data_IF_742585772220
#
_entry.id   IF_742585772220
#
_cell.length_a   1.000
_cell.length_b   1.000
_cell.length_c   1.000
_cell.angle_alpha   90.00
_cell.angle_beta   90.00
_cell.angle_gamma   90.00
#
_symmetry.space_group_name_H-M   'P 1'
#
loop_
_entity.id
_entity.type
_entity.pdbx_description
1 polymer ?
#
# COMPACT_ATOMS: atom_id res chain seq x y z
N UNK A 1 5.72 10.35 11.00
CA UNK A 1 4.64 10.60 10.14
C UNK A 1 4.26 12.00 10.11
N UNK A 2 3.52 12.19 8.55
CA UNK A 2 3.48 13.56 7.91
C UNK A 2 1.87 13.53 7.57
N UNK A 3 1.58 15.14 7.26
CA UNK A 3 0.71 15.37 6.59
C UNK A 3 0.66 16.30 5.27
N UNK A 4 1.97 16.29 5.04
CA UNK A 4 2.16 16.91 3.58
C UNK A 4 1.42 15.86 2.55
N UNK A 5 0.85 16.82 1.81
CA UNK A 5 0.80 16.07 0.43
C UNK A 5 0.78 16.98 -0.74
N UNK A 6 1.14 16.10 -1.87
CA UNK A 6 2.14 16.95 -3.04
C UNK A 6 1.35 15.78 -4.24
N UNK A 7 1.02 16.72 -4.83
CA UNK A 7 1.18 16.13 -6.17
C UNK A 7 1.70 16.61 -7.41
N UNK A 8 2.22 15.94 -8.58
CA UNK A 8 3.51 15.65 -9.25
C UNK A 8 2.45 15.70 -10.70
N UNK A 9 2.75 16.19 -11.16
CA UNK A 9 2.84 16.72 -12.44
C UNK A 9 3.47 16.13 -13.58
N UNK A 10 2.90 15.10 -14.28
CA UNK A 10 3.85 14.24 -15.52
C UNK A 10 4.30 15.34 -17.12
N UNK A 11 3.17 16.43 -16.98
CA UNK A 11 3.50 17.02 -18.49
C UNK A 11 4.58 18.32 -17.72
N UNK A 12 4.54 18.61 -16.68
CA UNK A 12 5.74 19.89 -16.83
C UNK A 12 7.04 19.24 -15.82
N UNK A 13 6.48 18.13 -15.20
CA UNK A 13 7.72 17.40 -14.24
C UNK A 13 8.19 18.40 -13.21
N UNK A 14 6.86 18.68 -12.58
CA UNK A 14 7.03 19.33 -11.13
C UNK A 14 6.18 18.98 -10.20
N UNK A 15 6.15 19.41 -8.95
CA UNK A 15 6.06 18.90 -7.66
C UNK A 15 5.00 20.26 -7.11
N UNK A 16 4.05 20.07 -7.19
CA UNK A 16 3.20 20.98 -6.60
C UNK A 16 2.61 20.71 -4.80
N UNK A 17 2.70 21.52 -3.81
CA UNK A 17 2.42 21.04 -2.66
C UNK A 17 0.51 21.65 -2.68
N UNK A 18 -0.02 20.80 -1.63
CA UNK A 18 -1.29 20.57 -1.26
C UNK A 18 -1.91 20.97 -0.15
N UNK A 19 -3.43 21.00 -0.07
CA UNK A 19 -3.78 21.30 1.20
C UNK A 19 -3.51 19.88 2.17
N UNK A 20 -2.81 20.68 3.36
CA UNK A 20 -2.00 19.32 4.20
C UNK A 20 -3.53 18.32 4.87
N UNK A 21 -3.17 17.39 5.01
CA UNK A 21 -3.93 16.10 5.38
C UNK A 21 -4.42 16.42 7.26
N UNK A 22 -5.75 16.62 7.31
CA UNK A 22 -6.36 17.09 8.35
C UNK A 22 -5.51 16.52 9.47
N UNK A 23 -4.48 15.21 9.70
CA UNK A 23 -3.70 14.81 10.82
C UNK A 23 -2.35 14.20 9.99
N UNK A 24 -1.34 13.83 11.26
CA UNK A 24 -0.54 13.63 10.55
C UNK A 24 -0.49 12.20 11.35
N UNK A 25 -0.48 11.27 10.06
CA UNK A 25 -0.18 9.84 9.33
C UNK A 25 0.66 9.18 9.02
N UNK A 26 0.81 7.93 8.75
CA UNK A 26 1.83 6.60 8.32
C UNK A 26 0.47 5.65 8.22
N UNK A 27 1.87 4.69 6.80
CA UNK A 27 0.94 3.58 6.54
C UNK A 27 -0.64 3.62 6.00
N UNK A 28 -0.33 4.89 5.21
CA UNK A 28 -2.06 5.34 4.61
C UNK A 28 -2.43 3.93 3.90
N UNK A 29 -3.29 3.70 4.25
CA UNK A 29 -4.83 3.56 3.02
C UNK A 29 -5.37 4.52 2.38
N UNK A 30 -4.69 4.36 1.06
CA UNK A 30 -5.12 5.50 -0.29
C UNK A 30 -5.59 4.68 -1.17
N UNK A 31 -7.03 5.70 -1.94
CA UNK A 31 -7.78 5.19 -3.21
C UNK A 31 -8.25 6.51 -3.62
N UNK A 32 -7.91 6.59 -4.77
CA UNK A 32 -8.59 7.05 -5.87
C UNK A 32 -9.75 6.77 -6.68
N UNK A 33 -11.04 7.87 -6.77
CA UNK A 33 -12.32 7.44 -7.31
C UNK A 33 -12.60 8.82 -7.63
N UNK A 34 -12.85 8.79 -9.17
CA UNK A 34 -13.03 9.87 -9.71
C UNK A 34 -11.80 11.21 -9.61
N UNK A 35 -12.45 11.94 -9.40
CA UNK A 35 -11.64 13.62 -9.03
C UNK A 35 -11.49 13.63 -7.39
N UNK A 36 -11.91 12.56 -6.05
CA UNK A 36 -11.49 12.57 -5.05
C UNK A 36 -10.63 11.39 -4.91
N UNK A 37 -9.79 11.88 -3.90
CA UNK A 37 -8.83 10.89 -2.76
C UNK A 37 -9.23 10.40 -1.48
N UNK A 38 -9.24 9.15 -1.36
CA UNK A 38 -9.92 8.90 0.10
C UNK A 38 -8.94 8.48 0.92
N UNK A 39 -8.84 8.76 1.90
CA UNK A 39 -7.39 8.55 2.76
C UNK A 39 -9.06 8.10 4.35
N UNK A 40 -8.40 6.42 4.27
CA UNK A 40 -9.13 5.35 4.61
C UNK A 40 -8.53 4.75 5.99
N UNK A 41 -8.21 5.69 6.90
CA UNK A 41 -7.57 5.16 8.35
C UNK A 41 -5.62 5.34 7.95
N UNK A 42 -5.06 4.09 8.52
CA UNK A 42 -3.75 4.63 9.03
C UNK A 42 -3.39 4.44 10.05
N UNK A 43 -1.51 4.64 10.14
CA UNK A 43 -0.95 4.45 11.56
C UNK A 43 -0.94 5.76 12.25
N UNK A 44 -1.19 5.86 13.61
CA UNK A 44 -1.07 7.38 13.94
C UNK A 44 -0.55 7.40 15.22
N UNK A 45 0.13 8.30 16.47
CA UNK A 45 1.33 7.97 17.54
C UNK A 45 -0.24 7.53 18.85
N UNK A 46 0.33 6.54 19.15
CA UNK A 46 -0.73 5.99 20.36
C UNK A 46 0.21 6.48 21.33
N UNK A 47 -0.66 6.16 22.48
CA UNK A 47 -0.46 6.66 24.35
C UNK A 47 1.17 6.06 24.31
N UNK A 48 1.70 6.85 25.28
CA UNK A 48 3.14 5.81 25.50
C UNK A 48 3.12 4.48 26.30
N UNK A 49 3.91 3.76 25.81
CA UNK A 49 4.25 2.19 26.39
C UNK A 49 5.28 2.41 27.26
N UNK A 50 5.23 1.49 28.14
CA UNK A 50 6.32 1.37 29.13
C UNK A 50 7.59 0.49 28.39
N UNK A 51 8.36 1.07 28.04
CA UNK A 51 9.63 0.36 27.64
C UNK A 51 9.63 0.20 26.18
N UNK A 52 9.00 1.24 25.99
CA UNK A 52 8.13 1.39 23.70
C UNK A 52 8.77 2.68 23.58
N UNK A 53 9.68 3.05 22.54
CA UNK A 53 9.77 3.90 21.66
C UNK A 53 9.44 4.50 20.89
N UNK A 54 8.57 3.54 20.50
CA UNK A 54 8.04 4.05 19.33
C UNK A 54 6.43 3.41 19.34
N UNK A 55 5.32 3.83 19.35
CA UNK A 55 4.23 3.03 19.23
C UNK A 55 3.04 3.78 18.70
N UNK A 56 3.16 3.09 17.37
CA UNK A 56 1.54 3.27 16.18
C UNK A 56 0.94 2.53 16.35
N UNK A 57 -0.60 3.29 16.04
CA UNK A 57 -1.33 2.23 16.50
C UNK A 57 -2.44 2.84 15.19
N UNK A 58 -3.57 1.51 14.84
CA UNK A 58 -4.85 2.35 13.92
C UNK A 58 -5.52 3.39 14.04
N UNK A 59 -5.72 3.90 13.28
CA UNK A 59 -6.72 5.08 13.28
C UNK A 59 -8.15 4.60 12.59
N UNK A 60 -9.44 4.97 13.32
CA UNK A 60 -10.52 5.07 12.38
C UNK A 60 -10.80 6.02 11.33
N UNK A 61 -9.71 7.07 11.93
CA UNK A 61 -10.14 8.60 10.92
C UNK A 61 -10.28 8.29 8.93
N UNK A 62 -11.19 8.51 8.82
CA UNK A 62 -11.64 8.59 7.30
C UNK A 62 -11.68 9.86 6.64
N UNK A 63 -10.84 10.59 5.68
CA UNK A 63 -11.38 11.58 5.29
C UNK A 63 -11.22 11.62 3.27
N UNK A 64 -11.82 12.65 3.23
CA UNK A 64 -12.06 12.45 1.76
C UNK A 64 -11.49 13.64 1.07
N UNK A 65 -10.51 13.84 0.15
CA UNK A 65 -9.75 15.24 -0.64
C UNK A 65 -10.69 15.52 -1.71
N UNK A 66 -11.36 16.66 -2.60
CA UNK A 66 -11.22 17.28 -3.61
C UNK A 66 -10.42 17.76 -3.94
N UNK A 67 -9.95 17.30 -5.41
CA UNK A 67 -8.73 17.77 -5.93
C UNK A 67 -9.42 19.15 -6.71
N UNK A 68 -10.24 19.04 -7.37
CA UNK A 68 -10.67 20.77 -7.72
C UNK A 68 -10.41 21.82 -6.30
N UNK A 69 -11.53 21.21 -5.19
CA UNK A 69 -11.58 22.23 -3.91
C UNK A 69 -10.09 22.45 -3.63
N UNK A 70 -9.20 21.68 -3.67
CA UNK A 70 -7.93 21.45 -2.64
C UNK A 70 -8.29 21.66 -1.25
N UNK A 71 -9.60 20.97 -0.94
CA UNK A 71 -10.08 20.60 0.34
C UNK A 71 -10.36 19.24 0.95
N UNK A 72 -9.99 18.86 2.18
CA UNK A 72 -10.54 17.56 2.92
C UNK A 72 -11.57 17.71 3.85
N UNK A 73 -12.49 16.77 3.65
CA UNK A 73 -13.71 16.79 4.29
C UNK A 73 -13.58 15.54 5.15
N UNK A 74 -14.47 15.63 6.25
CA UNK A 74 -14.52 14.08 6.99
C UNK A 74 -15.31 13.58 6.36
N UNK A 75 -15.13 11.98 6.56
CA UNK A 75 -16.24 10.93 6.49
C UNK A 75 -16.30 9.90 7.52
N UNK A 76 -17.61 9.29 7.29
CA UNK A 76 -17.88 8.54 8.44
C UNK A 76 -16.41 7.98 8.72
N UNK A 77 -15.93 7.59 10.30
CA UNK A 77 -15.08 6.70 10.73
C UNK A 77 -14.93 5.48 10.52
N UNK A 78 -13.91 4.96 10.76
CA UNK A 78 -13.67 3.44 10.22
C UNK A 78 -15.09 2.50 11.43
N UNK A 79 -15.53 1.40 11.08
CA UNK A 79 -16.76 0.45 12.02
C UNK A 79 -15.62 0.24 13.46
N UNK A 80 -15.97 0.19 14.44
CA UNK A 80 -14.96 -0.32 15.52
C UNK A 80 -14.76 -1.56 15.82
N UNK A 81 -13.56 -1.23 15.86
CA UNK A 81 -12.40 -2.78 15.99
C UNK A 81 -11.92 -3.24 14.57
N UNK A 82 -12.28 -2.61 13.78
CA UNK A 82 -11.59 -2.43 12.17
C UNK A 82 -10.68 -1.76 11.48
N UNK A 83 -10.23 -0.60 12.58
CA UNK A 83 -8.85 0.10 12.60
C UNK A 83 -7.60 -0.43 11.68
N UNK A 84 -6.90 -0.01 10.64
CA UNK A 84 -5.96 -0.47 10.13
C UNK A 84 -5.34 0.67 9.33
N UNK A 85 -3.93 0.47 9.45
CA UNK A 85 -3.01 0.84 8.53
C UNK A 85 -2.33 0.18 7.57
N UNK A 86 -1.62 0.06 6.26
CA UNK A 86 -0.77 -0.43 5.51
C UNK A 86 -1.57 -1.89 4.96
N UNK A 87 -2.80 -1.34 4.88
CA UNK A 87 -4.10 -2.36 4.15
C UNK A 87 -3.60 -2.70 2.13
N UNK A 88 -3.83 -3.55 1.83
CA UNK A 88 -3.51 -3.62 0.58
C UNK A 88 -5.15 -3.20 0.17
N UNK A 89 -4.52 -2.19 -1.01
CA UNK A 89 -6.16 -1.33 -1.20
C UNK A 89 -6.45 -1.97 -2.78
N UNK A 90 -7.80 -1.81 -2.99
CA UNK A 90 -8.17 -1.99 -4.31
C UNK A 90 -9.99 -1.69 -4.45
N UNK A 91 -9.75 -0.96 -5.81
CA UNK A 91 -10.97 -0.08 -5.94
C UNK A 91 -11.37 -1.21 -7.34
N UNK A 92 -12.98 -1.03 -7.02
CA UNK A 92 -13.98 -1.55 -8.11
C UNK A 92 -15.29 -0.15 -8.24
N UNK A 93 -15.66 -0.49 -9.51
CA UNK A 93 -16.59 1.02 -9.59
C UNK A 93 -17.03 2.02 -8.21
N UNK A 94 -17.91 2.09 -7.52
CA UNK A 94 -17.46 2.66 -6.11
C UNK A 94 -16.89 2.46 -4.66
N UNK A 95 -16.64 1.14 -4.70
CA UNK A 95 -16.34 0.22 -3.77
C UNK A 95 -14.53 0.63 -3.42
N UNK A 96 -14.22 0.93 -2.43
CA UNK A 96 -12.96 0.71 -2.03
C UNK A 96 -13.02 -0.08 -1.05
N UNK A 97 -11.81 -1.58 -1.57
CA UNK A 97 -11.97 -2.69 -0.53
C UNK A 97 -10.51 -2.45 0.35
N UNK A 98 -10.57 -2.45 1.75
CA UNK A 98 -8.95 -2.57 2.63
C UNK A 98 -8.75 -3.95 2.70
N UNK A 99 -8.22 -4.62 2.43
CA UNK A 99 -7.56 -6.15 2.29
C UNK A 99 -6.21 -5.97 3.57
N UNK A 100 -6.67 -6.60 5.30
CA UNK A 100 -5.41 -7.06 5.88
C UNK A 100 -5.38 -5.63 6.01
N UNK A 101 -3.57 -4.81 6.53
CA UNK A 101 -3.40 -4.39 7.36
C UNK A 101 -2.48 -4.74 8.46
N UNK A 102 -2.23 -3.49 9.52
CA UNK A 102 -1.82 -3.83 10.98
C UNK A 102 -2.90 -2.65 11.79
N UNK A 103 -2.48 -2.99 12.95
CA UNK A 103 -3.25 -2.09 13.94
C UNK A 103 -2.37 -1.32 14.98
N UNK A 104 -1.03 -1.93 14.78
CA UNK A 104 0.08 -1.63 15.74
C UNK A 104 0.98 -1.92 15.08
N UNK A 105 2.30 -0.94 15.48
CA UNK A 105 3.63 -1.02 15.40
C UNK A 105 4.29 -0.51 16.10
N UNK A 106 5.45 -0.99 17.17
CA UNK A 106 6.38 -1.18 18.27
C UNK A 106 7.90 -1.34 17.28
N UNK A 107 8.72 -0.72 18.65
CA UNK A 107 10.13 -1.06 18.05
C UNK A 107 10.02 -2.91 17.65
N UNK A 108 9.85 -3.96 18.35
CA UNK A 108 9.28 -5.05 18.44
C UNK A 108 8.58 -5.91 18.10
N UNK A 109 7.48 -4.98 17.56
CA UNK A 109 6.10 -5.68 17.42
C UNK A 109 5.42 -5.34 16.57
N UNK A 110 4.88 -5.80 15.26
CA UNK A 110 4.15 -5.45 14.22
C UNK A 110 3.31 -6.72 14.13
N UNK A 111 2.05 -6.36 13.62
CA UNK A 111 0.56 -7.39 14.04
C UNK A 111 0.40 -7.12 12.25
N UNK A 112 -0.50 -7.70 12.23
CA UNK A 112 -0.95 -8.63 10.95
C UNK A 112 -2.30 -8.80 10.91
N UNK A 113 -3.32 -8.12 10.32
CA UNK A 113 -4.35 -8.77 10.44
C UNK A 113 -5.35 -9.31 9.07
N UNK A 114 -6.07 -10.18 8.71
CA UNK A 114 -6.84 -10.57 7.74
C UNK A 114 -7.88 -9.89 7.27
N UNK A 115 -8.97 -9.30 8.00
CA UNK A 115 -10.02 -8.76 7.73
C UNK A 115 -10.10 -8.15 6.90
N UNK A 116 -10.91 -7.92 6.16
CA UNK A 116 -11.40 -7.02 4.87
C UNK A 116 -12.56 -6.31 4.88
N UNK A 117 -12.23 -4.76 4.96
CA UNK A 117 -13.43 -3.74 5.10
C UNK A 117 -13.51 -3.52 3.67
N UNK A 118 -14.83 -2.42 3.73
CA UNK A 118 -15.21 -1.92 2.44
C UNK A 118 -16.07 -0.70 2.45
N UNK A 119 -15.71 0.33 1.79
CA UNK A 119 -15.71 1.91 1.57
C UNK A 119 -17.37 1.95 0.23
N UNK A 120 -18.39 2.67 0.31
CA UNK A 120 -19.03 2.61 -0.74
C UNK A 120 -18.56 4.39 -0.58
N UNK A 121 -17.80 5.06 -2.06
CA UNK A 121 -17.84 6.03 -2.22
C UNK A 121 -19.24 7.02 -2.41
N UNK A 122 -20.26 6.56 -3.00
CA UNK A 122 -21.53 6.92 -3.21
C UNK A 122 -22.25 7.50 -2.31
N UNK A 123 -22.16 6.34 -1.07
CA UNK A 123 -23.03 6.52 -0.13
C UNK A 123 -22.26 7.37 0.94
N UNK A 124 -21.00 7.41 1.01
CA UNK A 124 -19.68 8.19 2.01
C UNK A 124 -19.87 6.91 3.37
N UNK A 125 -20.52 5.75 3.11
CA UNK A 125 -20.65 4.30 4.11
C UNK A 125 -19.34 3.74 4.25
N UNK A 126 -19.33 2.94 5.00
CA UNK A 126 -18.48 1.84 5.69
C UNK A 126 -19.74 0.76 5.11
N UNK A 127 -19.42 -0.25 4.61
CA UNK A 127 -19.99 -1.80 4.27
C UNK A 127 -19.01 -2.80 4.66
N UNK A 128 -19.57 -3.85 5.29
CA UNK A 128 -19.05 -5.12 5.71
C UNK A 128 -19.00 -5.75 4.02
N UNK A 129 -18.09 -6.38 4.11
CA UNK A 129 -17.62 -7.34 2.95
C UNK A 129 -19.00 -8.56 3.12
N UNK A 130 -19.44 -9.72 1.92
CA UNK A 130 -19.59 -10.55 2.56
C UNK A 130 -18.66 -11.71 3.00
N UNK A 131 -19.21 -12.41 3.93
CA UNK A 131 -18.98 -13.38 4.84
C UNK A 131 -17.64 -14.44 4.39
N UNK A 132 -17.66 -14.82 3.13
CA UNK A 132 -16.72 -15.65 2.10
C UNK A 132 -15.72 -14.69 2.24
N UNK A 133 -15.72 -13.56 1.77
CA UNK A 133 -14.77 -12.53 1.28
C UNK A 133 -14.51 -11.59 2.28
N UNK A 134 -15.06 -11.91 3.55
CA UNK A 134 -14.39 -10.71 4.41
C UNK A 134 -13.03 -10.80 5.31
N UNK A 135 -12.49 -12.03 5.04
CA UNK A 135 -11.18 -12.88 5.99
C UNK A 135 -10.14 -13.45 4.98
N UNK A 136 -9.17 -12.43 4.34
CA UNK A 136 -8.05 -13.24 3.40
C UNK A 136 -7.63 -14.33 3.92
N UNK A 137 -6.68 -15.63 3.18
CA UNK A 137 -6.51 -16.92 3.98
C UNK A 137 -5.57 -16.68 4.49
N UNK A 138 -4.62 -16.00 4.64
CA UNK A 138 -3.85 -15.32 5.42
C UNK A 138 -3.58 -13.89 6.08
N UNK A 139 -3.15 -13.60 7.21
CA UNK A 139 -2.74 -12.50 7.85
C UNK A 139 -2.15 -11.91 6.72
N UNK A 140 -2.22 -10.35 6.15
CA UNK A 140 -1.14 -9.90 5.14
C UNK A 140 -1.16 -8.29 5.56
N UNK A 141 0.33 -7.39 5.59
CA UNK A 141 0.44 -6.04 5.50
C UNK A 141 2.17 -6.04 5.07
N UNK A 142 2.06 -4.86 4.66
CA UNK A 142 3.17 -4.22 3.89
C UNK A 142 2.61 -4.94 2.54
N UNK A 143 1.73 -5.56 1.94
CA UNK A 143 1.80 -5.98 0.65
C UNK A 143 1.59 -5.28 -0.38
N UNK A 144 0.94 -5.51 -1.78
CA UNK A 144 0.42 -4.30 -2.71
C UNK A 144 -1.13 -4.98 -3.34
N UNK A 145 -1.24 -4.60 -4.00
CA UNK A 145 -2.41 -4.81 -4.69
C UNK A 145 -3.25 -4.01 -5.19
N UNK A 146 -4.17 -4.62 -6.46
CA UNK A 146 -4.94 -4.07 -7.45
C UNK A 146 -6.28 -4.49 -7.75
N UNK A 147 -7.10 -4.16 -8.56
CA UNK A 147 -8.10 -5.01 -9.49
C UNK A 147 -8.07 -5.00 -10.61
N UNK A 148 -7.81 -6.06 -11.46
CA UNK A 148 -7.76 -6.04 -12.68
C UNK A 148 -8.87 -7.01 -13.44
N UNK A 149 -9.98 -6.22 -14.25
CA UNK A 149 -11.21 -6.72 -14.65
C UNK A 149 -12.15 -6.79 -13.40
N UNK A 150 -12.15 -7.25 -13.19
CA UNK A 150 -13.54 -8.11 -11.79
C UNK A 150 -13.01 -8.37 -10.40
N UNK A 151 -11.48 -8.61 -10.41
CA UNK A 151 -10.56 -9.67 -9.76
C UNK A 151 -9.65 -8.88 -8.94
N UNK A 152 -9.92 -8.90 -7.36
CA UNK A 152 -8.69 -7.81 -6.63
C UNK A 152 -7.71 -9.27 -6.38
N UNK A 153 -7.00 -8.26 -6.50
CA UNK A 153 -5.48 -9.47 -6.46
C UNK A 153 -4.96 -8.77 -5.07
N UNK A 154 -4.47 -9.26 -4.81
CA UNK A 154 -3.43 -9.09 -2.90
C UNK A 154 -2.16 -9.99 -2.72
N UNK A 155 -0.94 -8.93 -3.41
CA UNK A 155 0.01 -9.84 -3.71
C UNK A 155 1.22 -9.46 -2.58
N UNK A 156 1.86 -10.61 -1.86
CA UNK A 156 3.38 -10.59 -1.54
C UNK A 156 3.65 -9.91 -0.13
N UNK A 157 4.12 -9.05 0.23
CA UNK A 157 4.12 -8.73 1.83
C UNK A 157 4.33 -9.25 3.32
N UNK A 158 3.69 -9.25 4.11
CA UNK A 158 4.22 -10.12 5.37
C UNK A 158 3.06 -10.54 6.20
N UNK A 159 3.22 -11.84 7.05
CA UNK A 159 1.96 -12.68 7.65
C UNK A 159 2.10 -11.90 9.19
N UNK A 160 2.84 -11.56 9.74
CA UNK A 160 3.50 -11.17 11.00
C UNK A 160 5.06 -10.41 11.09
N UNK A 161 5.39 -9.04 11.23
CA UNK A 161 6.57 -8.50 11.80
C UNK A 161 7.14 -7.90 10.14
N UNK A 162 8.19 -8.34 10.67
CA UNK A 162 9.11 -7.57 9.23
C UNK A 162 10.07 -8.23 8.59
N UNK A 163 10.48 -9.64 8.90
CA UNK A 163 11.41 -10.82 8.46
C UNK A 163 10.01 -11.88 7.82
N UNK A 164 8.93 -11.65 8.08
CA UNK A 164 8.05 -12.96 7.47
C UNK A 164 7.67 -12.81 6.62
N UNK A 165 8.21 -12.19 5.24
CA UNK A 165 7.88 -11.67 3.86
C UNK A 165 6.74 -13.26 3.37
N UNK A 166 6.42 -12.67 2.40
CA UNK A 166 5.08 -13.51 1.33
C UNK A 166 5.84 -13.63 0.22
N UNK A 167 5.27 -14.81 -0.53
CA UNK A 167 4.89 -14.50 -2.22
C UNK A 167 3.96 -14.71 -2.55
N UNK A 168 2.96 -14.85 -1.73
CA UNK A 168 1.77 -15.58 -2.11
C UNK A 168 0.61 -14.40 -2.94
N UNK A 169 0.15 -14.83 -4.18
CA UNK A 169 -0.82 -14.33 -4.62
C UNK A 169 -2.57 -14.72 -3.90
N UNK A 170 -3.74 -13.77 -3.68
CA UNK A 170 -4.51 -13.89 -3.18
C UNK A 170 -5.45 -13.23 -4.09
N UNK A 171 -7.00 -14.08 -5.02
CA UNK A 171 -7.62 -13.49 -5.49
C UNK A 171 -8.99 -13.65 -5.02
N UNK A 172 -10.17 -12.53 -5.29
CA UNK A 172 -11.33 -12.35 -5.49
C UNK A 172 -12.01 -11.90 -5.96
N UNK A 173 -12.82 -12.49 -6.56
CA UNK A 173 -13.83 -12.11 -7.88
C UNK A 173 -14.89 -11.66 -7.15
N UNK A 174 -15.11 -9.93 -7.51
CA UNK A 174 -15.57 -8.88 -7.00
C UNK A 174 -17.13 -9.02 -7.50
N UNK A 175 -17.25 -9.70 -8.73
CA UNK A 175 -18.97 -10.06 -9.11
C UNK A 175 -19.48 -10.89 -8.25
N UNK A 176 -19.02 -12.37 -8.02
CA UNK A 176 -19.43 -13.24 -6.73
C UNK A 176 -18.10 -13.25 -5.53
N UNK A 177 -18.45 -12.64 -4.50
CA UNK A 177 -17.56 -12.60 -3.50
C UNK A 177 -18.18 -14.01 -2.67
N UNK A 178 -18.82 -14.60 -2.89
CA UNK A 178 -19.64 -15.72 -2.25
C UNK A 178 -18.67 -16.81 -2.48
N UNK A 179 -17.94 -16.96 -3.37
CA UNK A 179 -16.85 -18.05 -3.83
C UNK A 179 -15.62 -17.46 -2.78
N UNK A 180 -15.74 -16.94 -1.68
CA UNK A 180 -14.34 -16.22 -0.97
C UNK A 180 -13.27 -15.78 -1.73
N UNK A 181 -11.99 -15.75 -1.03
CA UNK A 181 -10.69 -15.53 -1.76
C UNK A 181 -10.30 -17.31 -2.18
N UNK A 182 -9.34 -17.00 -3.13
CA UNK A 182 -8.57 -17.79 -3.84
C UNK A 182 -7.23 -17.47 -3.64
N UNK A 183 -6.42 -18.75 -3.22
CA UNK A 183 -4.97 -18.64 -3.39
C UNK A 183 -4.48 -18.97 -5.05
N UNK A 184 -3.79 -17.84 -5.64
CA UNK A 184 -3.55 -18.59 -6.88
C UNK A 184 -2.23 -19.44 -6.54
N UNK A 185 -2.24 -20.34 -7.99
CA UNK A 185 -1.25 -21.24 -8.00
C UNK A 185 0.19 -20.60 -8.35
N UNK A 186 0.52 -19.51 -8.68
CA UNK A 186 1.66 -18.80 -8.88
C UNK A 186 1.84 -17.67 -7.75
N UNK A 187 3.26 -17.82 -7.65
CA UNK A 187 3.55 -16.93 -6.39
C UNK A 187 4.41 -16.31 -6.95
N UNK A 188 4.78 -15.10 -6.33
CA UNK A 188 6.43 -14.22 -6.77
C UNK A 188 7.55 -15.03 -6.90
N UNK A 189 8.85 -14.63 -7.56
CA UNK A 189 9.35 -15.27 -8.00
C UNK A 189 10.56 -14.88 -6.08
N UNK A 190 10.50 -13.84 -6.09
CA UNK A 190 10.76 -13.22 -4.38
C UNK A 190 9.86 -12.99 -3.28
N UNK A 191 9.71 -13.86 -2.90
CA UNK A 191 9.19 -13.07 -1.21
C UNK A 191 9.74 -11.59 -0.53
N UNK A 192 8.62 -10.41 -0.42
CA UNK A 192 8.91 -9.54 0.14
C UNK A 192 7.80 -8.93 0.39
N UNK A 193 8.52 -7.64 1.12
CA UNK A 193 7.28 -6.62 2.00
C UNK A 193 7.77 -5.14 1.73
N UNK A 194 6.66 -4.14 1.75
CA UNK A 194 6.99 -3.08 1.14
C UNK A 194 7.26 -3.37 -0.49
N UNK A 195 6.35 -3.76 -0.92
CA UNK A 195 6.31 -3.76 -2.53
C UNK A 195 5.51 -2.87 -3.25
N UNK A 196 6.39 -1.82 -3.70
CA UNK A 196 5.22 -1.08 -5.37
C UNK A 196 5.02 -2.07 -6.06
N UNK A 197 3.36 -1.99 -6.24
CA UNK A 197 2.43 -2.13 -7.01
C UNK A 197 1.77 -1.38 -8.10
N UNK A 198 1.40 -1.73 -9.29
CA UNK A 198 0.63 -1.31 -9.81
C UNK A 198 -0.68 -2.07 -11.42
N UNK A 199 -1.46 -1.98 -11.44
CA UNK A 199 -2.06 -2.65 -13.07
C UNK A 199 -1.75 -1.74 -14.04
N UNK A 200 -1.56 -2.80 -14.92
CA UNK A 200 -1.61 -2.12 -16.36
C UNK A 200 -1.94 -2.84 -17.58
N UNK A 201 -3.17 -2.56 -17.65
CA UNK A 201 -4.06 -3.75 -18.88
C UNK A 201 -4.14 -4.97 -17.99
N UNK A 202 -4.25 -5.80 -18.45
CA UNK A 202 -4.60 -7.28 -17.64
C UNK A 202 -3.23 -7.50 -16.69
N UNK A 203 -1.97 -7.00 -16.63
CA UNK A 203 -0.58 -7.50 -15.61
C UNK A 203 -0.60 -6.68 -14.93
N UNK A 204 -0.46 -7.27 -13.65
CA UNK A 204 0.17 -6.51 -12.12
C UNK A 204 1.76 -6.67 -12.29
N UNK A 205 2.15 -5.19 -11.96
CA UNK A 205 3.70 -5.55 -12.08
C UNK A 205 4.17 -4.89 -10.07
N UNK A 206 4.83 -5.63 -9.90
CA UNK A 206 5.65 -5.46 -8.45
C UNK A 206 6.95 -5.38 -8.95
N UNK A 207 7.57 -3.98 -7.98
CA UNK A 207 8.81 -3.11 -7.87
C UNK A 207 9.35 -3.25 -6.53
N UNK A 208 10.96 -3.51 -6.11
CA UNK A 208 11.53 -3.13 -4.74
C UNK A 208 10.90 -4.26 -4.00
N UNK A 209 11.27 -3.29 -2.76
CA UNK A 209 11.07 -3.75 -0.87
C UNK A 209 11.75 -4.02 -0.18
N UNK A 210 11.67 -4.49 1.14
CA UNK A 210 12.41 -4.84 1.88
C UNK A 210 11.95 -6.45 2.35
N UNK A 211 12.81 -6.78 3.34
CA UNK A 211 13.11 -7.89 3.94
C UNK A 211 14.47 -8.73 2.88
N UNK A 212 15.76 -7.99 2.00
CA UNK A 212 16.71 -8.65 1.55
C UNK A 212 17.76 -9.00 2.76
N UNK A 213 18.09 -10.21 2.95
CA UNK A 213 19.21 -10.59 3.78
C UNK A 213 20.40 -10.94 3.03
N UNK A 214 20.41 -10.73 1.98
CA UNK A 214 22.16 -10.86 1.39
C UNK A 214 22.30 -9.18 0.72
N UNK A 215 21.50 -8.10 1.80
CA UNK A 215 21.84 -6.48 0.80
C UNK A 215 22.77 -6.16 2.45
N UNK A 216 22.99 -5.15 2.14
CA UNK A 216 23.38 -4.25 3.52
C UNK A 216 22.00 -3.22 3.97
N UNK A 217 21.19 -2.55 2.74
CA UNK A 217 20.28 -1.94 2.96
C UNK A 217 19.19 -2.95 3.21
N UNK A 218 18.75 -4.50 3.09
CA UNK A 218 17.98 -4.71 3.45
C UNK A 218 16.76 -4.77 2.18
N UNK A 219 17.34 -4.28 1.24
CA UNK A 219 16.07 -3.75 -0.07
C UNK A 219 16.55 -4.97 -1.34
N UNK A 220 14.99 -4.95 -2.09
CA UNK A 220 15.34 -5.60 -3.07
C UNK A 220 15.10 -4.53 -4.11
N UNK A 221 15.58 -4.60 -5.52
CA UNK A 221 15.44 -4.16 -6.32
C UNK A 221 14.60 -4.97 -7.53
N UNK A 222 14.26 -6.07 -7.25
CA UNK A 222 13.75 -6.93 -8.46
C UNK A 222 12.23 -6.29 -9.19
N UNK A 223 11.76 -6.64 -10.00
CA UNK A 223 11.31 -5.84 -11.25
C UNK A 223 10.60 -7.33 -11.56
N UNK A 224 8.87 -7.79 -11.35
CA UNK A 224 8.39 -8.90 -11.71
C UNK A 224 7.12 -8.35 -12.20
N UNK A 225 6.69 -8.80 -13.39
CA UNK A 225 5.21 -9.00 -13.94
C UNK A 225 4.58 -10.06 -14.32
N UNK A 226 3.12 -10.19 -13.10
CA UNK A 226 2.15 -11.14 -13.17
C UNK A 226 1.23 -11.11 -14.33
N UNK A 227 0.97 -11.79 -14.84
CA UNK A 227 -0.04 -12.04 -16.11
C UNK A 227 -1.11 -12.32 -15.92
N UNK A 228 -2.13 -12.09 -15.90
CA UNK A 228 -3.42 -12.52 -14.60
C UNK A 228 -4.07 -13.71 -15.83
N UNK A 229 -4.12 -13.60 -17.14
CA UNK A 229 -4.39 -14.49 -18.18
C UNK A 229 -3.93 -15.86 -17.70
N UNK A 230 -2.54 -16.25 -18.28
CA UNK A 230 -1.54 -17.40 -17.94
C UNK A 230 -1.49 -17.47 -16.85
N UNK A 231 -1.26 -16.65 -15.79
CA UNK A 231 -0.85 -16.99 -14.30
C UNK A 231 0.64 -17.36 -14.28
N UNK A 232 1.05 -16.30 -14.61
CA UNK A 232 2.72 -16.27 -14.90
C UNK A 232 3.12 -15.13 -14.56
N UNK A 233 4.24 -15.25 -13.77
CA UNK A 233 5.33 -14.23 -13.47
C UNK A 233 6.66 -14.34 -14.39
N UNK A 234 7.19 -12.85 -14.82
CA UNK A 234 8.24 -12.35 -15.66
C UNK A 234 8.88 -12.15 -14.59
N UNK A 235 10.00 -12.14 -14.33
CA UNK A 235 11.73 -11.44 -13.94
C UNK A 235 11.49 -10.18 -15.78
N UNK A 236 11.70 -9.05 -15.25
CA UNK A 236 11.83 -7.81 -15.60
C UNK A 236 13.21 -7.03 -15.66
N UNK A 237 13.84 -6.00 -16.27
CA UNK A 237 14.60 -5.02 -15.46
C UNK A 237 14.78 -4.68 -14.24
N UNK A 238 15.93 -4.63 -13.90
CA UNK A 238 15.89 -4.19 -12.17
C UNK A 238 15.55 -2.40 -12.17
N UNK A 239 14.87 -2.19 -11.02
CA UNK A 239 15.26 -0.95 -10.67
C UNK A 239 16.89 -0.56 -10.18
N UNK A 240 16.92 0.81 -11.11
CA UNK A 240 18.10 1.18 -11.12
C UNK A 240 18.46 1.42 -9.27
N UNK A 241 17.63 1.82 -8.49
CA UNK A 241 17.76 2.05 -7.21
C UNK A 241 16.81 1.49 -6.14
N UNK A 242 17.47 0.20 -5.38
CA UNK A 242 16.41 -0.55 -4.31
C UNK A 242 15.99 0.75 -3.42
N UNK A 243 14.40 0.24 -3.43
CA UNK A 243 13.49 0.71 -2.51
C UNK A 243 12.33 0.05 -1.90
N UNK A 244 11.90 1.02 -0.66
CA UNK A 244 10.48 0.04 -0.62
C UNK A 244 9.76 1.63 -0.18
N UNK A 245 8.79 0.95 -0.03
CA UNK A 245 7.77 1.56 0.54
C UNK A 245 6.32 1.15 0.36
N UNK A 246 5.11 1.87 0.14
CA UNK A 246 3.75 1.23 -0.04
C UNK A 246 3.06 2.18 -1.26
N UNK A 247 2.60 1.76 -2.28
CA UNK A 247 1.63 2.15 -3.52
C UNK A 247 2.65 2.45 -4.98
N UNK A 248 2.42 1.75 -6.05
CA UNK A 248 2.62 2.94 -7.10
C UNK A 248 1.23 3.57 -8.15
N UNK A 249 2.07 4.35 -8.81
CA UNK A 249 0.32 4.90 -9.30
C UNK A 249 0.81 4.21 -11.32
N UNK A 250 -0.21 3.85 -11.92
CA UNK A 250 0.03 3.75 -13.14
C UNK A 250 -0.86 4.69 -14.00
N UNK A 251 -0.50 5.30 -14.57
CA UNK A 251 -1.29 6.44 -15.77
C UNK A 251 -0.32 6.09 -17.05
N UNK A 252 -1.24 6.24 -18.36
CA UNK A 252 -0.78 5.87 -19.57
C UNK A 252 -0.24 4.66 -20.36
N UNK A 253 -0.43 3.88 -19.43
CA UNK A 253 0.38 2.63 -19.35
C UNK A 253 1.44 2.32 -18.58
N UNK A 254 2.09 3.39 -17.79
CA UNK A 254 3.38 3.88 -17.24
C UNK A 254 2.86 3.26 -15.54
N UNK A 255 4.39 2.87 -15.17
CA UNK A 255 3.95 2.63 -13.69
C UNK A 255 5.18 3.77 -12.97
N UNK A 256 4.21 4.81 -12.14
CA UNK A 256 5.33 5.72 -11.46
C UNK A 256 5.62 5.04 -9.97
N UNK A 257 6.78 5.56 -9.45
CA UNK A 257 6.98 5.38 -7.89
C UNK A 257 7.89 6.33 -7.53
N UNK A 258 7.08 7.34 -7.17
CA UNK A 258 7.40 8.27 -5.94
C UNK A 258 8.31 8.18 -4.52
N UNK A 259 9.28 8.50 -4.52
CA UNK A 259 10.25 8.71 -2.97
C UNK A 259 10.44 7.06 -2.39
N UNK A 260 10.69 6.58 -1.33
CA UNK A 260 10.42 5.10 -0.75
C UNK A 260 12.30 5.50 -0.14
N UNK A 261 11.78 4.07 1.14
CA UNK A 261 13.46 4.14 1.59
C UNK A 261 14.25 3.94 1.06
N UNK A 262 15.71 3.49 1.16
CA UNK A 262 16.63 3.34 0.85
C UNK A 262 17.52 2.39 1.21
N UNK A 263 16.85 2.21 2.96
CA UNK A 263 17.11 1.53 3.90
C UNK A 263 15.77 0.77 4.49
N UNK A 264 16.09 -0.30 4.68
CA UNK A 264 14.86 -1.34 5.47
C UNK A 264 14.72 -0.48 7.02
N UNK A 265 13.12 -0.73 7.73
CA UNK A 265 12.62 -0.15 8.99
C UNK A 265 12.41 1.37 8.75
N UNK A 266 12.62 1.93 7.66
CA UNK A 266 12.60 3.48 7.29
C UNK A 266 13.52 4.35 8.16
N UNK A 267 14.84 3.41 8.30
CA UNK A 267 15.93 4.02 8.72
C UNK A 267 16.70 5.03 8.19
N UNK A 268 16.99 6.17 9.00
CA UNK A 268 17.52 7.15 8.16
C UNK A 268 18.70 6.83 7.54
N UNK A 269 18.86 7.22 6.12
CA UNK A 269 19.92 6.78 4.92
C UNK A 269 21.16 7.97 5.23
N UNK A 270 22.49 6.97 5.42
CA UNK A 270 23.86 7.93 5.79
C UNK A 270 23.95 8.12 4.27
N UNK A 271 23.86 9.43 3.48
CA UNK A 271 24.56 9.08 2.43
C UNK A 271 25.71 10.80 2.81
N UNK A 272 27.41 10.35 2.60
CA UNK A 272 28.18 11.32 2.64
C UNK A 272 28.35 11.61 4.27
N UNK A 273 28.50 11.40 5.31
CA UNK A 273 28.25 11.39 6.28
C UNK A 273 27.40 12.09 7.06
N UNK A 274 26.16 12.73 6.15
CA UNK A 274 25.38 13.14 7.29
C UNK A 274 23.88 12.33 7.00
N UNK A 275 23.31 11.98 8.27
CA UNK A 275 22.11 11.90 8.29
C UNK A 275 21.11 12.60 8.05
N UNK A 276 20.23 11.66 6.66
CA UNK A 276 19.59 12.66 6.27
C UNK A 276 17.99 11.80 6.00
N UNK A 277 16.79 11.92 6.88
CA UNK A 277 15.42 11.70 5.81
C UNK A 277 15.42 12.33 4.60
N UNK A 278 15.75 11.39 3.64
CA UNK A 278 16.02 12.34 1.85
C UNK A 278 14.47 13.00 1.45
N UNK A 279 14.91 14.13 1.67
CA UNK A 279 13.42 14.69 1.15
C UNK A 279 13.06 13.96 -0.48
N UNK A 280 11.62 13.46 0.01
CA UNK A 280 10.88 12.63 -0.69
C UNK A 280 10.74 13.12 -2.21
N UNK A 281 10.79 14.08 -2.63
CA UNK A 281 10.75 14.90 -3.92
C UNK A 281 12.03 14.72 -4.98
N UNK A 282 13.06 13.97 -4.43
CA UNK A 282 14.27 13.80 -5.70
C UNK A 282 14.50 12.43 -6.08
N UNK A 283 13.70 11.82 -6.01
CA UNK A 283 13.46 10.15 -6.69
C UNK A 283 12.02 10.01 -7.09
N UNK A 284 12.03 10.06 -8.45
CA UNK A 284 11.11 9.73 -9.05
C UNK A 284 10.66 8.87 -10.35
N UNK A 285 10.21 7.54 -10.41
CA UNK A 285 11.00 6.88 -10.99
C UNK A 285 10.10 6.35 -12.00
N UNK A 286 10.14 6.58 -13.18
CA UNK A 286 8.76 5.96 -14.18
C UNK A 286 9.38 4.54 -14.85
N UNK A 287 8.77 3.61 -15.21
CA UNK A 287 9.03 3.00 -15.63
C UNK A 287 7.82 2.00 -16.85
N UNK A 288 8.58 2.25 -18.08
CA UNK A 288 8.03 1.83 -19.32
C UNK A 288 7.60 0.24 -18.73
N UNK A 289 6.60 -0.20 -18.99
CA UNK A 289 6.31 -1.53 -18.74
C UNK A 289 4.98 -2.14 -19.68
#
# INVERSE_FOLDING_TARGET
MTDLLQFYDISSDTWSTKSAVPRKINHLNVAVVGNKLYLLGGLVDGPAVAGVSMNWVASASSYVYDVTADTWSNLAPMPNGTEKGSSIVGVHNEMIYLAGGMTVLQDTYQDAVNTVVSFNTTSGQWQRVVANAAELPENRQHGTGAVIGDTFYVVGGRWFGQMNTRDTVFELDLTNQETGWKSSAAHMPVSRGGIYGAAVGDKFYAFGGEGNPDTSTGLFNQSEAFDTESQQWTELNPMAVPRHGTQAASVGGLVYIPGGGLQQDGKAVSMNGSMSYMQLSSHFDAYCV
#
